data_IF_959082677905
#
_entry.id   IF_959082677905
#
_cell.length_a   1.000
_cell.length_b   1.000
_cell.length_c   1.000
_cell.angle_alpha   90.00
_cell.angle_beta   90.00
_cell.angle_gamma   90.00
#
_symmetry.space_group_name_H-M   'P 1'
#
loop_
_entity.id
_entity.type
_entity.pdbx_description
1 polymer ?
#
# COMPACT_ATOMS: atom_id res chain seq x y z
N UNK A 1 -5.12 2.95 -5.61
CA UNK A 1 -4.68 1.87 -4.83
C UNK A 1 -4.70 0.33 -5.04
N UNK A 2 -3.48 -0.28 -5.13
CA UNK A 2 -3.15 -1.09 -5.73
C UNK A 2 -3.64 -2.71 -4.65
N UNK A 3 -3.55 -3.51 -5.10
CA UNK A 3 -3.33 -5.05 -4.23
C UNK A 3 -2.35 -5.62 -4.38
N UNK A 4 -1.72 -6.10 -3.28
CA UNK A 4 -0.47 -6.93 -3.34
C UNK A 4 -0.04 -8.10 -2.14
N UNK A 5 -0.06 -8.92 -3.13
CA UNK A 5 -0.05 -10.96 -2.20
C UNK A 5 1.12 -10.37 -1.00
N UNK A 6 1.27 -9.98 0.06
CA UNK A 6 2.39 -9.26 1.43
C UNK A 6 2.08 -10.32 2.36
N UNK A 7 1.83 -11.69 2.31
CA UNK A 7 1.21 -12.81 3.76
C UNK A 7 1.83 -12.01 4.77
N UNK A 8 3.26 -11.97 4.81
CA UNK A 8 4.28 -11.66 6.15
C UNK A 8 3.93 -10.17 7.02
N UNK A 9 3.42 -9.87 6.04
CA UNK A 9 2.84 -8.32 7.10
C UNK A 9 1.55 -7.72 7.07
N UNK A 10 1.07 -7.48 8.49
CA UNK A 10 -0.07 -6.75 8.15
C UNK A 10 -0.69 -5.78 8.03
N UNK A 11 -1.67 -5.69 7.86
CA UNK A 11 -2.35 -4.04 7.12
C UNK A 11 -1.44 -2.64 7.09
N UNK A 12 -1.91 -2.63 8.58
CA UNK A 12 -1.41 -1.51 9.62
C UNK A 12 -0.10 -1.10 9.21
N UNK A 13 1.08 -2.43 9.54
CA UNK A 13 2.38 -2.36 9.64
C UNK A 13 2.71 -1.64 8.30
N UNK A 14 2.10 -2.23 7.34
CA UNK A 14 2.41 -2.25 5.79
C UNK A 14 1.79 -0.37 5.52
N UNK A 15 0.69 0.09 5.82
CA UNK A 15 0.43 1.72 6.01
C UNK A 15 1.25 2.45 6.41
N UNK A 16 1.75 2.20 7.71
CA UNK A 16 2.50 3.03 8.70
C UNK A 16 3.98 2.77 8.01
N UNK A 17 4.90 1.63 7.26
CA UNK A 17 6.04 1.66 7.31
C UNK A 17 5.90 2.33 5.51
N UNK A 18 5.15 2.10 4.51
CA UNK A 18 4.82 3.09 3.21
C UNK A 18 4.35 4.33 3.00
N UNK A 19 3.84 4.69 4.88
CA UNK A 19 3.47 5.91 4.45
C UNK A 19 4.83 7.11 5.21
N UNK A 20 6.03 6.46 5.72
CA UNK A 20 7.08 7.13 6.62
C UNK A 20 8.34 6.79 5.37
N UNK A 21 8.24 6.17 4.39
CA UNK A 21 8.99 5.74 3.29
C UNK A 21 8.37 7.11 2.56
N UNK A 22 7.38 7.21 2.01
CA UNK A 22 6.76 7.98 0.71
C UNK A 22 7.14 9.26 1.61
N UNK A 23 6.75 9.63 2.90
CA UNK A 23 7.29 10.81 3.56
C UNK A 23 8.70 11.82 3.18
N UNK A 24 9.40 10.61 3.83
CA UNK A 24 10.63 10.36 3.93
C UNK A 24 11.37 11.19 2.25
N UNK A 25 10.89 10.16 1.27
CA UNK A 25 10.77 10.49 -0.25
C UNK A 25 10.84 12.18 -0.56
N UNK A 26 9.61 12.84 -0.68
CA UNK A 26 8.98 13.39 -0.48
C UNK A 26 9.83 14.81 0.09
N UNK A 27 10.38 14.70 1.18
CA UNK A 27 10.79 15.39 1.91
C UNK A 27 12.47 15.90 1.34
N UNK A 28 13.13 14.51 1.11
CA UNK A 28 14.64 15.13 0.04
C UNK A 28 13.92 15.54 -1.20
N UNK A 29 13.14 15.32 -2.14
CA UNK A 29 13.03 15.71 -3.56
C UNK A 29 12.62 17.46 -2.94
N UNK A 30 11.66 18.17 -1.71
CA UNK A 30 11.51 19.12 -1.43
C UNK A 30 12.97 19.93 -0.68
N UNK A 31 13.97 18.96 -0.47
CA UNK A 31 15.27 19.59 -0.46
C UNK A 31 15.55 19.93 1.14
N UNK A 32 14.46 19.06 2.37
CA UNK A 32 14.68 19.18 3.51
C UNK A 32 15.25 18.27 3.79
N UNK A 33 15.81 18.36 4.96
CA UNK A 33 16.58 18.01 5.89
C UNK A 33 16.24 16.42 6.43
N UNK A 34 16.07 14.97 5.97
CA UNK A 34 16.07 13.91 6.53
C UNK A 34 16.93 13.11 7.57
N UNK A 35 16.65 13.05 8.83
CA UNK A 35 17.33 12.18 9.74
C UNK A 35 18.42 11.46 9.15
N UNK A 36 19.74 11.46 9.79
CA UNK A 36 21.21 10.81 9.11
C UNK A 36 20.76 9.25 9.21
N UNK A 37 19.85 8.88 10.14
CA UNK A 37 19.68 7.08 10.25
C UNK A 37 18.53 6.84 9.09
N UNK A 38 18.56 7.37 7.73
CA UNK A 38 17.24 7.26 7.06
C UNK A 38 18.16 6.77 6.14
N UNK A 39 18.66 5.00 5.47
CA UNK A 39 19.02 4.66 4.09
C UNK A 39 17.66 4.87 2.86
N UNK A 40 17.83 5.90 2.33
CA UNK A 40 17.01 6.49 1.02
C UNK A 40 16.88 5.46 -0.22
N UNK A 41 18.20 4.52 -0.18
CA UNK A 41 18.34 3.98 -1.29
C UNK A 41 17.35 2.57 -0.65
N UNK A 42 18.23 1.94 0.22
CA UNK A 42 17.06 0.99 1.35
C UNK A 42 15.29 1.27 0.90
N UNK A 43 15.23 2.39 1.15
CA UNK A 43 13.81 2.66 1.27
C UNK A 43 13.00 2.74 -0.05
N UNK A 44 13.48 3.40 -1.15
CA UNK A 44 13.58 3.43 -2.51
C UNK A 44 12.68 1.79 -3.13
N UNK A 45 14.29 1.08 -2.80
CA UNK A 45 13.93 -0.20 -3.51
C UNK A 45 12.85 -0.68 -2.34
N UNK A 46 12.76 -1.05 -1.59
CA UNK A 46 11.19 -1.56 -0.64
C UNK A 46 10.24 -1.09 -1.19
N UNK A 47 10.00 0.24 -1.75
CA UNK A 47 8.67 0.78 -2.58
C UNK A 47 8.44 0.51 -3.70
N UNK A 48 9.53 0.00 -4.44
CA UNK A 48 9.77 -0.89 -6.05
C UNK A 48 9.44 -1.78 -6.00
N UNK A 49 10.20 -2.68 -4.52
CA UNK A 49 9.56 -3.96 -4.92
C UNK A 49 8.09 -4.55 -4.04
N UNK A 50 7.46 -3.55 -3.17
CA UNK A 50 5.83 -3.57 -3.25
C UNK A 50 5.29 -3.68 -4.45
N UNK A 51 5.91 -2.90 -5.31
CA UNK A 51 4.96 -2.22 -6.31
C UNK A 51 5.11 -2.64 -7.51
N UNK A 52 6.23 -3.78 -7.72
CA UNK A 52 6.55 -4.42 -8.60
C UNK A 52 5.62 -6.01 -8.24
N UNK A 53 5.46 -6.30 -7.07
CA UNK A 53 4.60 -7.25 -6.47
C UNK A 53 3.26 -7.15 -6.17
N UNK A 54 2.72 -5.30 -6.29
CA UNK A 54 1.69 -5.23 -6.82
C UNK A 54 1.10 -5.55 -7.99
N UNK A 55 1.92 -5.37 -9.05
CA UNK A 55 1.70 -5.27 -10.21
C UNK A 55 1.68 -7.39 -10.76
N UNK A 56 2.63 -7.92 -10.16
CA UNK A 56 2.40 -9.22 -10.41
C UNK A 56 1.06 -9.81 -9.99
N UNK A 57 0.88 -9.43 -8.46
CA UNK A 57 -0.57 -9.27 -8.12
C UNK A 57 -1.67 -9.30 -9.37
N UNK A 58 -1.50 -8.42 -9.80
CA UNK A 58 -3.04 -7.53 -10.85
C UNK A 58 -2.90 -8.61 -12.35
N UNK A 59 -1.74 -9.34 -12.46
CA UNK A 59 -1.39 -9.69 -13.71
C UNK A 59 -2.33 -11.21 -13.29
N UNK A 60 -1.46 -11.77 -11.97
CA UNK A 60 -2.46 -13.11 -11.07
C UNK A 60 -3.81 -12.92 -11.11
N UNK A 61 -4.58 -12.03 -11.03
CA UNK A 61 -5.55 -11.70 -10.36
C UNK A 61 -6.53 -10.44 -11.42
N UNK A 62 -6.62 -10.88 -12.41
CA UNK A 62 -7.13 -10.03 -13.36
C UNK A 62 -9.05 -9.75 -13.05
N UNK A 63 -9.39 -10.46 -12.22
CA UNK A 63 -10.88 -10.13 -11.69
C UNK A 63 -10.68 -9.16 -10.81
N UNK A 64 -9.95 -9.32 -10.01
CA UNK A 64 -9.51 -8.17 -8.57
C UNK A 64 -8.58 -6.95 -8.91
N UNK A 65 -8.54 -6.29 -10.18
CA UNK A 65 -8.59 -5.43 -10.71
C UNK A 65 -8.57 -4.31 -10.01
N UNK A 66 -9.55 -4.29 -8.73
CA UNK A 66 -9.44 -3.48 -7.98
C UNK A 66 -9.73 -3.24 -6.83
N UNK A 67 -9.72 -3.16 -4.77
CA UNK A 67 -10.32 -3.66 -3.88
C UNK A 67 -12.38 -3.94 -4.16
N UNK A 68 -12.44 -2.78 -4.77
CA UNK A 68 -13.90 -2.81 -5.50
C UNK A 68 -14.52 -3.91 -5.93
N UNK A 69 -14.19 -4.13 -7.09
CA UNK A 69 -14.26 -5.32 -7.96
C UNK A 69 -14.05 -6.29 -7.78
N UNK A 70 -12.58 -6.94 -6.63
CA UNK A 70 -12.72 -8.11 -5.60
C UNK A 70 -13.82 -8.20 -5.00
N UNK A 71 -13.82 -6.85 -4.03
CA UNK A 71 -14.82 -7.08 -3.25
C UNK A 71 -16.66 -7.62 -3.67
N UNK A 72 -16.74 -7.13 -4.87
CA UNK A 72 -18.10 -7.35 -5.95
C UNK A 72 -18.22 -9.22 -6.05
N UNK A 73 -17.14 -9.19 -6.21
CA UNK A 73 -16.77 -10.61 -7.24
C UNK A 73 -16.83 -11.83 -5.75
N UNK A 74 -16.34 -11.35 -4.83
CA UNK A 74 -16.25 -12.20 -3.44
C UNK A 74 -17.73 -12.58 -3.19
N UNK A 75 -18.57 -11.16 -3.24
CA UNK A 75 -20.18 -11.12 -2.62
C UNK A 75 -20.61 -12.17 -3.50
N UNK A 76 -20.62 -11.79 -4.72
CA UNK A 76 -21.22 -12.93 -5.65
C UNK A 76 -21.12 -14.66 -5.73
N UNK A 77 -20.07 -14.85 -5.09
CA UNK A 77 -19.97 -16.26 -4.45
C UNK A 77 -20.62 -16.87 -3.40
N UNK A 78 -21.12 -18.35 -3.72
CA UNK A 78 -21.62 -19.31 -2.65
C UNK A 78 -20.63 -18.98 -1.07
N UNK A 79 -21.53 -18.68 -0.43
CA UNK A 79 -20.67 -18.59 1.07
C UNK A 79 -19.42 -19.71 1.43
N UNK A 80 -19.85 -21.14 0.74
CA UNK A 80 -18.51 -22.16 1.12
C UNK A 80 -17.28 -21.35 0.04
N UNK A 81 -17.78 -21.61 -0.91
CA UNK A 81 -17.00 -20.67 -1.98
C UNK A 81 -16.17 -19.80 -1.25
N UNK A 82 -16.70 -18.80 -1.03
CA UNK A 82 -16.30 -17.46 -0.69
C UNK A 82 -14.94 -17.66 0.41
N UNK A 83 -15.46 -18.42 1.90
CA UNK A 83 -14.97 -19.13 2.85
C UNK A 83 -13.20 -19.20 2.47
N UNK A 84 -13.34 -20.65 1.43
CA UNK A 84 -12.17 -20.84 0.43
C UNK A 84 -11.05 -20.29 -0.20
N UNK A 85 -12.11 -18.94 -0.72
CA UNK A 85 -11.20 -17.92 -1.39
C UNK A 85 -10.41 -17.09 -0.77
N UNK A 86 -11.31 -16.92 0.55
CA UNK A 86 -10.70 -15.25 1.62
C UNK A 86 -9.52 -15.98 1.95
N UNK A 87 -9.40 -17.59 2.32
CA UNK A 87 -8.27 -18.44 3.33
C UNK A 87 -6.87 -18.28 1.60
N UNK A 88 -7.29 -18.21 0.80
CA UNK A 88 -6.57 -18.37 -0.15
C UNK A 88 -5.42 -16.65 -1.07
N UNK A 89 -6.62 -15.52 -0.24
CA UNK A 89 -6.64 -14.28 -0.20
C UNK A 89 -5.99 -13.76 0.95
N UNK A 90 -5.98 -14.67 1.88
CA UNK A 90 -5.74 -13.85 3.26
C UNK A 90 -4.21 -13.38 3.20
N UNK A 91 -3.33 -13.48 2.42
CA UNK A 91 -1.94 -12.29 2.02
C UNK A 91 -2.25 -11.10 1.45
N UNK A 92 -3.52 -10.84 0.43
CA UNK A 92 -3.35 -9.79 -0.11
C UNK A 92 -3.72 -8.76 1.11
N UNK A 93 -2.97 -7.75 0.30
CA UNK A 93 -2.80 -5.92 0.91
C UNK A 93 -3.19 -5.33 0.34
N UNK A 94 -3.69 -3.84 0.51
CA UNK A 94 -3.46 -2.81 0.14
C UNK A 94 -2.76 -1.94 0.04
N UNK A 95 -2.13 -1.34 -1.51
CA UNK A 95 -0.78 -0.60 -1.37
C UNK A 95 -1.23 0.68 -1.45
N UNK A 96 -0.90 1.61 -0.59
CA UNK A 96 -0.95 2.92 -0.53
C UNK A 96 -0.57 3.62 -1.94
N UNK A 97 -0.88 3.99 -2.91
CA UNK A 97 -0.34 4.85 -3.89
C UNK A 97 0.57 5.84 -3.50
N UNK A 98 1.33 6.44 -3.33
CA UNK A 98 2.43 7.37 -3.12
C UNK A 98 1.91 8.75 -3.66
N UNK A 99 1.41 8.91 -4.86
CA UNK A 99 1.02 9.43 -5.84
C UNK A 99 -0.66 9.78 -5.72
N UNK A 100 -1.06 8.99 -4.72
CA UNK A 100 -2.37 8.78 -4.85
C UNK A 100 -3.20 10.32 -4.15
N UNK A 101 -4.04 11.24 -4.70
CA UNK A 101 -4.54 12.67 -4.12
C UNK A 101 -5.28 12.47 -2.82
N UNK A 102 -6.22 10.94 -2.43
CA UNK A 102 -6.16 11.04 -1.43
C UNK A 102 -5.57 10.85 -0.35
N UNK A 103 -4.07 10.22 -0.54
CA UNK A 103 -2.91 10.00 0.32
C UNK A 103 -2.14 11.22 0.40
N UNK A 104 -1.90 12.31 -0.60
CA UNK A 104 -1.52 13.21 -0.82
C UNK A 104 -2.76 14.41 0.07
N UNK A 105 -3.87 14.58 0.35
CA UNK A 105 -4.37 15.22 0.39
C UNK A 105 -4.75 14.47 2.31
N UNK A 106 -4.39 13.57 2.99
CA UNK A 106 -4.00 13.08 3.64
C UNK A 106 -3.14 13.64 4.77
N UNK A 107 -1.79 13.93 3.98
CA UNK A 107 -0.64 13.85 4.19
C UNK A 107 -0.57 15.42 4.50
N UNK A 108 -1.19 16.08 3.26
CA UNK A 108 -1.41 17.77 3.84
C UNK A 108 -1.93 18.00 4.61
N UNK A 109 -3.18 17.36 5.19
CA UNK A 109 -3.47 17.98 6.40
C UNK A 109 -2.83 17.62 7.55
N UNK A 110 -2.45 16.50 7.78
CA UNK A 110 -1.26 16.23 9.24
C UNK A 110 -0.25 17.62 9.00
N UNK A 111 0.70 17.80 8.04
CA UNK A 111 1.47 18.94 7.97
C UNK A 111 0.78 20.29 8.05
N UNK A 112 -0.39 20.20 8.49
CA UNK A 112 -1.06 21.76 8.77
C UNK A 112 -1.68 21.46 10.35
N UNK A 113 -1.61 20.24 10.88
CA UNK A 113 -1.75 20.29 12.45
C UNK A 113 0.02 20.90 13.16
N UNK A 114 -1.11 22.38 13.76
CA UNK A 114 0.40 22.83 14.69
C UNK A 114 1.25 21.19 15.57
N UNK A 115 2.25 21.01 15.61
CA UNK A 115 3.22 20.55 16.39
C UNK A 115 2.70 20.94 17.57
N UNK A 116 2.59 20.26 18.69
CA UNK A 116 2.88 20.28 20.31
C UNK A 116 3.98 21.08 20.59
#
# INVERSE_FOLDING_TARGET
>A
MRLALVPEWAQNVLNGMVTVMTVNLMRVQAGEPVSSGIDLAWQSYLLDRLQQRAEATRQMLQGAASPARLRQTLRALPPVTRTRVMVELAGLRCLPEPGDPALARFFNRRCRLPTP
#
